data_IF_216618911800
#
_entry.id   IF_216618911800
#
_cell.length_a   1.000
_cell.length_b   1.000
_cell.length_c   1.000
_cell.angle_alpha   90.00
_cell.angle_beta   90.00
_cell.angle_gamma   90.00
#
_symmetry.space_group_name_H-M   'P 1'
#
loop_
_entity.id
_entity.type
_entity.pdbx_description
1 polymer ?
#
# COMPACT_ATOMS: atom_id res chain seq x y z
N UNK A 1 11.86 0.82 -34.07
CA UNK A 1 10.96 -0.14 -33.87
C UNK A 1 9.97 -0.87 -35.13
N UNK A 2 9.81 -2.08 -35.61
CA UNK A 2 8.71 -1.85 -36.18
C UNK A 2 7.65 -2.14 -36.46
N UNK A 3 6.89 -1.45 -37.02
CA UNK A 3 5.14 -1.23 -37.22
C UNK A 3 4.59 -2.48 -37.34
N UNK A 4 5.02 -3.17 -38.26
CA UNK A 4 4.68 -3.80 -38.59
C UNK A 4 4.62 -5.54 -37.84
N UNK A 5 5.20 -5.42 -37.04
CA UNK A 5 5.48 -6.80 -35.84
C UNK A 5 4.71 -6.10 -34.84
N UNK A 6 3.63 -7.72 -34.43
CA UNK A 6 2.50 -7.47 -33.35
C UNK A 6 3.12 -7.56 -31.74
N UNK A 7 4.28 -8.43 -31.63
CA UNK A 7 4.96 -8.89 -30.15
C UNK A 7 6.20 -7.78 -30.36
N UNK A 8 6.60 -7.38 -29.16
CA UNK A 8 7.55 -6.67 -28.82
C UNK A 8 8.17 -7.19 -27.33
N UNK A 9 9.69 -7.94 -27.76
CA UNK A 9 10.30 -8.54 -26.62
C UNK A 9 11.43 -8.05 -26.06
N UNK A 10 11.89 -8.44 -25.13
CA UNK A 10 13.06 -7.91 -23.90
C UNK A 10 14.20 -7.38 -25.42
N UNK A 11 14.58 -8.23 -26.59
CA UNK A 11 15.61 -7.76 -27.83
C UNK A 11 15.51 -6.24 -28.02
N UNK A 12 13.88 -5.67 -28.27
CA UNK A 12 13.63 -5.12 -28.85
C UNK A 12 13.61 -3.54 -28.18
N UNK A 13 13.56 -3.94 -26.21
CA UNK A 13 13.82 -3.43 -25.28
C UNK A 13 15.35 -2.90 -25.57
N UNK A 14 16.24 -3.94 -25.70
CA UNK A 14 17.93 -3.29 -25.51
C UNK A 14 17.87 -2.20 -27.37
N UNK A 15 17.39 -2.19 -27.92
CA UNK A 15 17.58 -1.60 -29.50
C UNK A 15 16.65 -0.22 -28.77
N UNK A 16 15.60 -0.52 -28.28
CA UNK A 16 15.07 1.20 -27.98
C UNK A 16 15.70 2.43 -26.57
N UNK A 17 16.84 0.97 -25.69
CA UNK A 17 17.47 1.75 -25.13
C UNK A 17 18.93 2.62 -25.95
N UNK A 18 19.02 1.92 -26.71
CA UNK A 18 20.27 2.50 -27.77
C UNK A 18 19.71 3.98 -28.46
N UNK A 19 18.64 3.63 -28.65
CA UNK A 19 18.11 4.79 -29.36
C UNK A 19 17.69 6.27 -28.67
N UNK A 20 17.61 5.87 -27.00
CA UNK A 20 17.31 7.02 -25.85
C UNK A 20 18.55 6.97 -25.17
N UNK A 21 19.62 7.51 -25.30
CA UNK A 21 20.90 7.41 -24.42
C UNK A 21 20.61 7.95 -23.31
N UNK A 22 19.69 9.50 -23.95
CA UNK A 22 19.01 10.62 -22.72
C UNK A 22 18.02 9.95 -21.76
N UNK A 23 17.61 9.00 -22.19
CA UNK A 23 16.47 8.01 -21.10
C UNK A 23 17.20 6.85 -20.30
N UNK A 24 16.94 6.90 -19.15
CA UNK A 24 17.24 5.60 -17.94
C UNK A 24 16.50 4.60 -18.06
N UNK A 25 16.41 3.35 -18.40
CA UNK A 25 15.14 2.25 -18.71
C UNK A 25 15.57 1.86 -17.86
N UNK A 26 14.88 1.39 -16.75
CA UNK A 26 14.61 0.59 -15.63
C UNK A 26 13.31 -0.67 -15.64
N UNK A 27 14.08 -1.95 -15.72
CA UNK A 27 12.89 -3.11 -15.96
C UNK A 27 13.03 -3.89 -14.59
N UNK A 28 11.56 -4.08 -13.84
CA UNK A 28 11.31 -4.44 -12.87
C UNK A 28 10.99 -5.70 -12.64
N UNK A 29 10.27 -6.59 -12.56
CA UNK A 29 10.33 -7.47 -12.18
C UNK A 29 10.02 -9.20 -11.05
N UNK A 30 8.91 -9.45 -11.20
CA UNK A 30 8.97 -10.42 -10.36
C UNK A 30 9.30 -12.09 -10.45
N UNK A 31 10.24 -12.71 -9.78
CA UNK A 31 11.09 -13.41 -10.13
C UNK A 31 9.93 -14.62 -9.60
N UNK A 32 9.06 -15.55 -10.57
CA UNK A 32 8.02 -16.77 -9.54
C UNK A 32 7.27 -15.47 -9.25
N UNK A 33 6.57 -15.65 -7.74
CA UNK A 33 5.54 -14.86 -6.86
C UNK A 33 5.91 -14.30 -5.80
N UNK A 34 7.56 -13.91 -5.72
CA UNK A 34 7.99 -13.23 -4.70
C UNK A 34 7.30 -11.83 -4.46
N UNK A 35 6.94 -11.58 -3.34
CA UNK A 35 5.99 -10.44 -2.92
C UNK A 35 7.15 -8.91 -3.07
N UNK A 36 8.07 -9.08 -3.41
CA UNK A 36 8.87 -8.42 -4.13
C UNK A 36 9.90 -7.58 -4.98
N UNK A 37 9.28 -6.84 -6.51
CA UNK A 37 9.79 -6.62 -7.08
C UNK A 37 11.24 -6.39 -7.28
N UNK A 38 12.29 -6.66 -8.49
CA UNK A 38 13.37 -6.52 -8.43
C UNK A 38 14.00 -6.14 -9.81
N UNK A 39 15.28 -4.86 -9.58
CA UNK A 39 15.75 -4.63 -10.89
C UNK A 39 16.08 -6.13 -11.95
N UNK A 40 15.45 -6.15 -12.42
CA UNK A 40 16.30 -7.07 -13.88
C UNK A 40 17.16 -7.11 -14.52
N UNK A 41 17.03 -5.40 -15.10
CA UNK A 41 18.04 -4.83 -15.86
C UNK A 41 17.77 -3.07 -16.01
N UNK A 42 18.98 -2.58 -16.20
CA UNK A 42 18.63 -1.19 -15.96
C UNK A 42 19.81 -0.58 -16.92
N UNK A 43 19.30 0.13 -18.30
CA UNK A 43 19.98 0.82 -19.39
C UNK A 43 20.16 2.00 -18.99
N UNK A 44 21.33 2.84 -19.89
CA UNK A 44 21.95 4.06 -19.65
C UNK A 44 21.65 5.04 -18.02
N UNK A 45 22.02 4.17 -17.36
CA UNK A 45 21.60 4.88 -15.62
C UNK A 45 22.19 6.57 -15.79
N UNK A 46 23.55 7.02 -16.65
CA UNK A 46 23.25 8.24 -16.73
C UNK A 46 22.32 9.51 -17.20
N UNK A 47 21.16 8.59 -17.81
CA UNK A 47 19.98 9.09 -18.66
C UNK A 47 19.61 10.12 -17.72
N UNK A 48 19.07 11.61 -18.04
CA UNK A 48 18.41 12.80 -17.29
C UNK A 48 17.06 12.13 -17.40
N UNK A 49 16.10 11.65 -18.16
CA UNK A 49 14.90 10.98 -18.21
C UNK A 49 14.63 9.42 -17.96
N UNK A 50 13.44 9.56 -17.92
CA UNK A 50 12.90 7.95 -17.08
C UNK A 50 11.80 7.31 -17.67
N UNK A 51 12.08 6.03 -18.27
CA UNK A 51 10.87 4.96 -18.49
C UNK A 51 11.19 4.27 -17.18
N UNK A 52 10.16 3.79 -16.53
CA UNK A 52 9.93 2.49 -15.85
C UNK A 52 8.94 1.41 -16.65
N UNK A 53 9.52 0.30 -16.63
CA UNK A 53 8.71 -0.94 -16.91
C UNK A 53 8.67 -2.41 -15.93
N UNK A 54 7.47 -2.99 -15.60
CA UNK A 54 7.58 -4.34 -14.65
C UNK A 54 7.16 -5.12 -15.95
N UNK A 55 7.99 -6.33 -15.55
CA UNK A 55 7.56 -7.30 -16.64
C UNK A 55 7.43 -8.69 -15.51
N UNK A 56 6.34 -9.11 -15.72
CA UNK A 56 5.59 -10.20 -15.10
C UNK A 56 4.78 -11.06 -15.85
N UNK A 57 4.59 -12.24 -16.24
CA UNK A 57 3.86 -13.42 -16.81
C UNK A 57 3.66 -13.24 -18.38
N UNK A 58 5.08 -12.78 -18.90
CA UNK A 58 5.51 -12.21 -20.40
C UNK A 58 4.49 -11.28 -21.12
N UNK A 59 4.18 -9.89 -19.57
CA UNK A 59 3.65 -8.82 -19.99
C UNK A 59 4.67 -8.27 -19.46
N UNK A 60 4.67 -6.68 -20.17
CA UNK A 60 5.04 -5.32 -19.92
C UNK A 60 4.16 -4.43 -19.24
N UNK A 61 4.04 -4.23 -18.13
CA UNK A 61 3.94 -3.02 -18.19
C UNK A 61 4.36 -1.71 -17.70
N UNK A 62 3.96 -0.46 -17.85
CA UNK A 62 4.73 1.02 -18.02
C UNK A 62 4.31 1.36 -15.93
N UNK A 63 5.62 2.17 -15.40
CA UNK A 63 5.72 2.09 -14.12
C UNK A 63 6.41 3.52 -14.36
N UNK A 64 5.02 4.58 -14.00
CA UNK A 64 5.31 5.85 -13.70
C UNK A 64 5.68 6.56 -12.57
N UNK A 65 6.08 5.88 -11.27
CA UNK A 65 6.44 5.89 -10.56
C UNK A 65 8.15 6.65 -10.37
N UNK A 66 8.20 8.04 -10.27
CA UNK A 66 9.28 8.62 -9.73
C UNK A 66 8.93 9.12 -8.30
N UNK A 67 10.11 9.78 -7.29
CA UNK A 67 10.23 10.37 -6.63
C UNK A 67 10.93 11.58 -6.44
N UNK A 68 9.74 12.52 -6.58
CA UNK A 68 10.66 14.13 -6.91
C UNK A 68 10.69 13.97 -8.55
N UNK A 69 11.89 15.00 -9.09
CA UNK A 69 12.43 14.85 -10.18
C UNK A 69 13.06 13.44 -11.05
N UNK A 70 13.47 12.47 -9.97
CA UNK A 70 14.14 11.16 -10.01
C UNK A 70 13.53 10.07 -9.94
N UNK A 71 13.59 8.90 -10.86
CA UNK A 71 13.22 8.03 -11.08
C UNK A 71 13.41 6.94 -9.70
N UNK A 72 11.97 6.34 -9.52
CA UNK A 72 11.96 5.94 -7.97
C UNK A 72 12.74 4.60 -8.32
N UNK A 73 13.91 4.26 -7.02
CA UNK A 73 14.13 2.63 -6.97
C UNK A 73 13.29 2.17 -6.01
N UNK A 74 13.00 0.75 -6.46
CA UNK A 74 12.07 -0.51 -5.31
C UNK A 74 13.06 -0.96 -4.24
N UNK A 75 13.02 -0.39 -3.00
CA UNK A 75 13.46 -0.43 -1.80
C UNK A 75 12.98 -2.48 -0.99
N UNK A 76 14.10 -3.38 -1.52
CA UNK A 76 13.75 -4.12 -0.62
C UNK A 76 13.87 -4.70 0.54
N UNK A 77 14.09 -3.28 1.33
CA UNK A 77 13.46 -3.36 2.52
C UNK A 77 12.51 -3.63 3.26
N UNK A 78 11.46 -2.09 3.14
CA UNK A 78 10.18 -1.56 3.08
C UNK A 78 9.67 -2.37 1.94
N UNK A 79 9.66 -2.84 1.00
CA UNK A 79 8.67 -3.15 -0.06
C UNK A 79 8.44 -1.86 -0.81
N UNK A 80 8.92 -0.26 -0.76
CA UNK A 80 8.83 0.45 -1.18
C UNK A 80 8.85 1.30 -2.35
N UNK A 81 8.62 1.91 -3.05
CA UNK A 81 9.08 2.59 -4.57
C UNK A 81 10.26 4.09 -3.52
N UNK A 82 11.02 4.23 -3.32
CA UNK A 82 12.34 5.55 -2.61
C UNK A 82 12.75 6.36 -4.04
N UNK A 83 13.75 7.14 -3.46
CA UNK A 83 14.80 7.52 -4.15
C UNK A 83 16.22 6.64 -4.29
N UNK A 84 16.70 7.01 -4.94
CA UNK A 84 17.86 6.26 -5.34
C UNK A 84 18.82 5.86 -4.00
N UNK A 85 18.74 6.53 -2.71
CA UNK A 85 19.75 6.67 -1.63
C UNK A 85 18.68 5.92 -0.41
N UNK A 86 17.37 5.67 -0.86
CA UNK A 86 16.38 5.32 0.65
C UNK A 86 17.52 4.09 1.58
N UNK A 87 17.90 3.29 0.05
CA UNK A 87 18.92 2.18 1.14
C UNK A 87 19.51 2.68 2.22
N UNK A 88 19.58 3.43 2.25
CA UNK A 88 20.99 4.27 3.24
C UNK A 88 20.23 5.06 4.56
N UNK A 89 19.19 5.40 4.47
CA UNK A 89 18.31 6.07 5.60
C UNK A 89 17.19 5.02 5.52
N UNK A 90 16.97 3.89 5.29
CA UNK A 90 16.24 2.77 5.52
C UNK A 90 15.84 2.05 6.76
N UNK A 91 14.98 2.38 7.32
CA UNK A 91 15.18 1.46 9.06
C UNK A 91 14.44 0.10 8.95
N UNK A 92 13.86 -0.72 7.79
CA UNK A 92 13.13 -1.44 7.78
C UNK A 92 14.22 -2.60 7.93
N UNK A 93 14.15 -3.98 8.22
CA UNK A 93 14.86 -4.65 8.53
C UNK A 93 14.83 -5.65 6.81
N UNK A 94 15.49 -6.30 6.38
CA UNK A 94 15.82 -6.75 5.23
C UNK A 94 14.91 -7.87 4.95
N UNK A 95 13.55 -8.47 3.84
CA UNK A 95 13.06 -9.26 4.21
C UNK A 95 13.78 -10.25 3.41
N UNK A 96 15.04 -10.50 3.60
CA UNK A 96 15.85 -11.14 2.68
C UNK A 96 16.64 -12.16 3.82
N UNK A 97 17.82 -11.21 4.15
CA UNK A 97 19.17 -10.73 5.15
C UNK A 97 18.75 -10.95 6.30
N UNK A 98 17.43 -10.68 6.60
CA UNK A 98 17.16 -10.34 8.13
C UNK A 98 18.10 -9.06 8.77
N UNK A 99 19.25 -8.14 7.96
CA UNK A 99 20.19 -7.67 8.51
C UNK A 99 19.30 -5.63 7.97
N UNK A 100 19.89 -4.56 8.90
CA UNK A 100 19.45 -3.23 8.14
C UNK A 100 20.46 -2.96 7.82
N UNK A 101 21.92 -2.98 7.76
CA UNK A 101 23.20 -2.98 6.89
C UNK A 101 23.31 -3.50 5.95
N UNK A 102 22.03 -3.55 4.17
CA UNK A 102 22.14 -4.06 2.98
C UNK A 102 22.62 -2.70 1.93
N UNK A 103 23.29 -3.27 1.69
CA UNK A 103 23.77 -2.30 0.14
C UNK A 103 22.81 -2.73 -1.13
N UNK A 104 21.95 -2.74 -1.86
CA UNK A 104 22.39 -2.94 -3.29
C UNK A 104 23.21 -3.35 -4.18
N UNK A 105 22.63 -4.30 -4.87
CA UNK A 105 23.54 -4.60 -5.94
C UNK A 105 22.88 -5.48 -6.85
N UNK A 106 23.67 -5.86 -8.04
CA UNK A 106 23.28 -6.46 -9.08
C UNK A 106 23.80 -8.01 -9.49
N UNK A 107 24.65 -8.59 -8.44
CA UNK A 107 24.54 -9.51 -8.68
C UNK A 107 23.20 -11.07 -9.02
N UNK A 108 23.67 -12.50 -9.04
CA UNK A 108 22.52 -13.28 -9.35
C UNK A 108 23.62 -14.45 -8.22
N UNK A 109 22.93 -14.34 -7.52
CA UNK A 109 23.26 -15.16 -6.35
C UNK A 109 21.96 -15.60 -5.63
N UNK A 110 22.13 -17.16 -6.22
CA UNK A 110 20.77 -18.23 -5.52
C UNK A 110 21.15 -18.77 -4.06
N UNK A 111 20.09 -18.75 -3.08
CA UNK A 111 20.58 -19.94 -2.28
C UNK A 111 20.01 -21.13 -2.41
N UNK A 112 20.92 -22.56 -2.13
CA UNK A 112 20.85 -23.65 -2.65
C UNK A 112 19.64 -24.58 -1.17
N UNK A 113 19.57 -23.87 0.24
CA UNK A 113 19.53 -24.26 1.22
C UNK A 113 17.75 -23.80 1.26
N UNK A 114 17.56 -22.33 0.86
CA UNK A 114 16.59 -21.71 1.17
C UNK A 114 16.16 -20.97 -0.28
N UNK A 115 16.36 -21.52 -1.29
CA UNK A 115 15.96 -21.10 -2.57
C UNK A 115 15.51 -19.37 -2.45
N UNK A 116 16.22 -18.72 -1.99
CA UNK A 116 16.03 -17.15 -2.00
C UNK A 116 16.96 -16.57 -2.93
N UNK A 117 17.11 -15.68 -3.30
CA UNK A 117 17.73 -14.84 -4.68
C UNK A 117 18.31 -13.35 -3.78
N UNK A 118 19.52 -13.29 -4.15
CA UNK A 118 20.53 -12.44 -3.65
C UNK A 118 21.19 -11.51 -4.61
N UNK A 119 20.53 -10.40 -4.30
CA UNK A 119 21.70 -8.88 -5.48
C UNK A 119 22.99 -8.32 -4.99
N UNK A 120 23.52 -9.02 -3.43
CA UNK A 120 24.57 -8.37 -2.82
C UNK A 120 25.04 -9.94 -2.10
N UNK A 121 26.52 -9.80 -2.15
CA UNK A 121 27.11 -10.33 -1.63
C UNK A 121 27.26 -10.65 -0.29
N UNK A 122 26.85 -9.46 0.24
CA UNK A 122 26.80 -8.88 1.47
C UNK A 122 25.54 -9.41 2.20
N UNK A 123 24.55 -9.00 1.18
CA UNK A 123 23.43 -10.07 1.86
C UNK A 123 23.25 -11.73 2.04
N UNK A 124 23.66 -12.34 0.89
CA UNK A 124 24.35 -13.62 1.22
C UNK A 124 25.27 -13.81 2.11
N UNK A 125 26.48 -13.53 2.34
CA UNK A 125 26.88 -13.89 3.97
C UNK A 125 26.32 -13.52 4.87
N UNK A 126 25.62 -12.17 5.08
CA UNK A 126 24.44 -12.04 6.01
C UNK A 126 23.37 -12.87 6.52
N UNK A 127 22.63 -13.46 5.42
CA UNK A 127 21.65 -14.69 5.86
C UNK A 127 22.38 -15.74 6.08
N UNK A 128 23.36 -16.37 5.77
CA UNK A 128 23.70 -17.23 6.55
C UNK A 128 24.49 -17.41 7.96
N UNK A 129 24.47 -15.94 8.43
CA UNK A 129 25.16 -15.78 10.26
C UNK A 129 23.85 -15.83 10.72
N UNK A 130 23.61 -16.37 12.35
CA UNK A 130 22.88 -16.38 13.04
C UNK A 130 23.17 -14.67 13.87
N UNK A 131 21.89 -14.10 14.16
CA UNK A 131 21.81 -12.75 14.81
C UNK A 131 22.18 -12.68 16.12
N UNK A 132 22.27 -14.14 17.39
CA UNK A 132 22.86 -14.23 18.16
C UNK A 132 23.29 -15.50 18.50
N UNK A 133 23.68 -15.84 19.74
CA UNK A 133 24.13 -17.09 19.54
C UNK A 133 23.25 -18.73 19.68
N UNK A 134 22.28 -18.15 20.40
CA UNK A 134 21.13 -19.09 19.85
C UNK A 134 20.00 -19.24 18.85
N UNK A 135 20.34 -17.97 18.22
CA UNK A 135 19.48 -17.79 17.13
C UNK A 135 19.40 -18.70 15.88
N UNK A 136 18.52 -19.29 14.98
CA UNK A 136 18.80 -19.71 13.59
C UNK A 136 19.18 -18.48 12.46
N UNK A 137 20.14 -18.65 11.89
CA UNK A 137 20.54 -17.93 10.79
C UNK A 137 19.14 -17.62 9.66
N UNK A 138 19.18 -16.60 9.23
CA UNK A 138 18.06 -16.28 8.19
C UNK A 138 17.90 -17.28 6.79
N UNK A 139 18.84 -18.20 6.48
CA UNK A 139 18.54 -18.99 5.77
C UNK A 139 17.72 -20.05 6.39
N UNK A 140 17.73 -20.24 7.42
CA UNK A 140 16.89 -21.61 8.33
C UNK A 140 15.66 -21.24 8.67
N UNK A 141 15.26 -20.01 9.18
CA UNK A 141 14.23 -19.49 9.45
C UNK A 141 13.07 -19.06 8.64
N UNK A 142 13.66 -18.84 7.03
CA UNK A 142 12.63 -18.26 5.89
C UNK A 142 13.09 -19.24 4.63
N UNK A 143 12.62 -19.56 3.86
CA UNK A 143 12.60 -20.24 2.67
C UNK A 143 11.73 -19.79 1.40
N UNK A 144 11.87 -19.71 0.15
CA UNK A 144 11.26 -19.13 -1.07
C UNK A 144 10.26 -20.70 -1.69
N UNK A 145 9.34 -21.19 -1.54
CA UNK A 145 8.23 -22.11 -2.02
C UNK A 145 7.90 -21.77 -3.61
N UNK A 146 8.85 -23.10 -4.21
CA UNK A 146 8.67 -23.10 -5.95
C UNK A 146 7.31 -22.79 -6.05
N UNK A 147 6.40 -23.60 -5.12
CA UNK A 147 4.81 -23.74 -5.50
C UNK A 147 4.17 -22.63 -5.52
N UNK A 148 3.87 -22.00 -4.52
CA UNK A 148 3.11 -20.83 -3.65
C UNK A 148 3.67 -19.74 -4.02
N UNK A 149 5.12 -19.42 -4.72
CA UNK A 149 5.79 -19.02 -5.26
C UNK A 149 6.13 -17.73 -3.73
N UNK A 150 6.05 -17.98 -2.57
CA UNK A 150 5.83 -16.80 -1.73
C UNK A 150 7.50 -17.58 -1.03
N UNK A 151 8.37 -16.33 -0.17
CA UNK A 151 8.70 -16.35 0.96
C UNK A 151 8.13 -16.74 2.60
N UNK A 152 8.34 -17.82 2.71
CA UNK A 152 7.56 -18.50 3.83
C UNK A 152 8.34 -18.50 5.02
N UNK A 153 7.97 -19.19 6.27
CA UNK A 153 8.92 -19.63 7.81
C UNK A 153 8.94 -21.37 7.45
N UNK A 154 10.46 -21.82 7.43
CA UNK A 154 10.92 -22.90 7.84
C UNK A 154 9.81 -23.56 8.95
N UNK A 155 9.87 -25.35 8.42
CA UNK A 155 8.60 -25.80 9.62
C UNK A 155 9.86 -25.78 11.03
N UNK A 156 11.12 -25.72 11.04
CA UNK A 156 12.20 -25.63 12.01
C UNK A 156 12.09 -23.89 12.63
N UNK A 157 11.63 -23.52 12.31
CA UNK A 157 11.14 -21.72 12.68
C UNK A 157 9.65 -21.72 12.98
N UNK A 158 9.06 -22.07 12.75
CA UNK A 158 7.26 -21.58 12.57
C UNK A 158 7.01 -22.87 13.71
N UNK A 159 7.28 -24.24 13.55
CA UNK A 159 6.78 -25.11 14.30
C UNK A 159 5.41 -26.45 13.25
N UNK A 160 5.07 -25.42 12.32
CA UNK A 160 4.07 -26.07 10.97
C UNK A 160 4.94 -26.16 9.76
N UNK A 161 4.29 -27.69 9.13
CA UNK A 161 4.85 -27.39 7.68
C UNK A 161 3.94 -26.11 7.13
N UNK A 162 4.58 -25.74 6.21
CA UNK A 162 4.54 -24.76 4.96
C UNK A 162 3.22 -25.46 4.20
N UNK A 163 2.10 -24.89 4.17
CA UNK A 163 0.83 -25.48 2.72
C UNK A 163 0.47 -24.13 1.94
N UNK A 164 0.83 -24.87 0.83
CA UNK A 164 0.37 -23.86 -0.20
C UNK A 164 -0.92 -23.52 -0.51
N UNK A 165 -1.03 -22.02 -0.54
CA UNK A 165 -2.44 -21.74 -0.75
C UNK A 165 -3.54 -21.21 0.03
N UNK A 166 -2.43 -22.01 1.73
CA UNK A 166 -3.40 -21.42 3.31
C UNK A 166 -3.56 -19.93 3.01
N UNK A 167 -4.76 -18.93 3.33
CA UNK A 167 -4.80 -18.20 3.80
C UNK A 167 -4.26 -18.29 5.29
N UNK A 168 -3.41 -17.13 5.84
CA UNK A 168 -2.65 -17.89 7.01
C UNK A 168 -4.28 -17.69 8.21
N UNK A 169 -4.94 -16.51 7.61
CA UNK A 169 -6.09 -16.86 8.56
C UNK A 169 -7.59 -16.31 8.15
N UNK A 170 -8.85 -16.58 8.41
CA UNK A 170 -10.32 -16.16 8.02
C UNK A 170 -10.12 -14.74 8.13
N UNK A 171 -10.92 -13.72 7.63
CA UNK A 171 -11.29 -12.76 8.23
C UNK A 171 -12.33 -12.47 9.06
N UNK A 172 -13.16 -13.48 8.99
CA UNK A 172 -14.44 -13.93 9.03
C UNK A 172 -14.51 -14.66 10.41
N UNK A 173 -14.27 -16.20 10.39
CA UNK A 173 -13.86 -16.76 11.63
C UNK A 173 -12.69 -16.13 12.69
N UNK A 174 -11.66 -15.61 11.80
CA UNK A 174 -10.69 -15.28 12.70
C UNK A 174 -10.00 -16.79 13.21
N UNK A 175 -9.86 -18.26 12.27
CA UNK A 175 -9.03 -18.52 12.37
C UNK A 175 -7.94 -18.96 11.00
N UNK A 176 -6.79 -20.01 11.32
CA UNK A 176 -5.88 -20.27 10.51
C UNK A 176 -6.86 -21.45 9.16
N UNK A 177 -6.81 -20.90 8.07
CA UNK A 177 -7.33 -21.71 6.94
C UNK A 177 -6.72 -22.87 6.13
N UNK A 178 -7.22 -23.93 6.30
CA UNK A 178 -6.55 -24.70 5.04
C UNK A 178 -6.98 -24.93 3.57
N UNK A 179 -6.63 -25.50 2.90
CA UNK A 179 -7.89 -25.64 1.46
C UNK A 179 -8.82 -26.61 2.19
N UNK A 180 -10.45 -25.76 1.70
CA UNK A 180 -11.48 -26.38 2.29
C UNK A 180 -12.35 -25.77 3.16
N UNK A 181 -11.65 -24.64 3.74
CA UNK A 181 -12.27 -24.54 4.39
C UNK A 181 -13.96 -24.06 4.87
N UNK A 182 -14.34 -24.66 5.56
CA UNK A 182 -16.27 -23.97 5.69
C UNK A 182 -15.84 -22.78 6.99
N UNK A 183 -16.30 -21.75 6.56
CA UNK A 183 -16.51 -20.71 7.26
C UNK A 183 -17.60 -20.48 7.94
N UNK A 184 -17.71 -20.70 9.56
CA UNK A 184 -18.56 -19.48 10.33
C UNK A 184 -18.27 -18.78 11.19
N UNK A 185 -18.98 -17.84 11.31
CA UNK A 185 -18.47 -16.00 12.31
C UNK A 185 -17.82 -16.99 13.42
N UNK A 186 -17.00 -16.29 13.99
CA UNK A 186 -16.38 -16.55 15.60
C UNK A 186 -17.22 -15.97 16.34
N UNK A 187 -17.75 -17.14 16.99
CA UNK A 187 -18.88 -16.92 18.63
C UNK A 187 -17.47 -16.40 19.72
N UNK A 188 -18.18 -14.92 19.70
CA UNK A 188 -16.90 -14.21 20.94
C UNK A 188 -17.38 -15.27 21.97
N UNK A 189 -16.10 -15.11 22.52
CA UNK A 189 -15.75 -15.72 23.72
C UNK A 189 -16.39 -14.84 24.95
N UNK A 190 -16.83 -15.47 26.28
CA UNK A 190 -16.73 -15.05 27.52
C UNK A 190 -16.32 -13.46 27.69
N UNK A 191 -14.80 -13.98 27.84
CA UNK A 191 -14.16 -12.58 28.12
C UNK A 191 -13.78 -11.56 26.60
N UNK A 192 -13.76 -12.40 25.36
CA UNK A 192 -14.32 -11.02 24.39
C UNK A 192 -15.58 -10.42 24.71
N UNK A 193 -16.84 -11.04 25.07
CA UNK A 193 -18.16 -10.06 25.30
C UNK A 193 -17.76 -9.35 26.89
N UNK A 194 -17.25 -9.84 27.84
CA UNK A 194 -16.68 -9.16 28.92
C UNK A 194 -16.10 -7.78 28.47
N UNK A 195 -14.71 -7.95 28.00
CA UNK A 195 -14.47 -7.19 27.85
C UNK A 195 -15.35 -5.96 26.31
N UNK A 196 -16.10 -6.25 26.25
CA UNK A 196 -17.06 -5.10 24.98
C UNK A 196 -17.92 -4.51 26.28
N UNK A 197 -18.52 -5.34 26.74
CA UNK A 197 -19.66 -4.87 28.26
C UNK A 197 -18.87 -4.17 28.73
N UNK A 198 -17.39 -4.16 29.35
CA UNK A 198 -16.74 -2.97 29.79
C UNK A 198 -16.52 -1.70 28.89
N UNK A 199 -15.90 -1.93 28.00
CA UNK A 199 -16.08 -0.86 27.15
C UNK A 199 -17.21 -0.01 26.42
N UNK A 200 -18.29 -0.81 26.80
CA UNK A 200 -19.98 -0.14 26.65
C UNK A 200 -19.96 0.69 28.04
N UNK A 201 -19.51 0.07 28.96
CA UNK A 201 -20.28 0.98 30.21
C UNK A 201 -19.89 2.73 30.37
N UNK A 202 -18.93 3.02 29.24
CA UNK A 202 -18.55 4.38 29.63
C UNK A 202 -18.62 4.45 27.77
N UNK A 203 -19.69 4.96 27.11
CA UNK A 203 -19.42 5.16 25.77
C UNK A 203 -20.05 6.72 25.15
N UNK A 204 -19.09 7.37 24.10
CA UNK A 204 -19.92 9.03 24.00
C UNK A 204 -20.18 8.37 22.35
N UNK A 205 -21.03 9.18 22.19
CA UNK A 205 -21.77 8.79 20.71
C UNK A 205 -21.93 10.48 20.15
N UNK A 206 -21.87 10.32 19.17
CA UNK A 206 -21.62 11.70 17.81
C UNK A 206 -22.83 11.70 17.09
N UNK A 207 -24.12 12.63 17.38
CA UNK A 207 -25.56 12.08 16.24
C UNK A 207 -25.07 13.35 15.83
N UNK A 208 -25.19 13.00 14.16
CA UNK A 208 -25.48 14.58 13.37
C UNK A 208 -26.17 14.21 12.48
N UNK A 209 -26.76 15.14 11.64
CA UNK A 209 -27.95 14.85 11.09
C UNK A 209 -26.98 16.11 9.84
N UNK A 210 -27.19 15.75 7.79
CA UNK A 210 -26.57 16.42 7.37
C UNK A 210 -28.25 16.63 6.60
N UNK A 211 -28.35 18.24 6.32
CA UNK A 211 -29.18 18.76 5.32
C UNK A 211 -28.24 19.09 4.13
N UNK A 212 -28.83 18.77 3.10
CA UNK A 212 -28.33 19.02 1.53
C UNK A 212 -29.37 20.35 0.51
N UNK A 213 -28.86 20.76 0.01
CA UNK A 213 -29.67 21.36 -1.10
C UNK A 213 -28.88 20.72 -2.33
N UNK A 214 -29.77 20.30 -3.40
CA UNK A 214 -28.70 20.11 -4.74
C UNK A 214 -28.57 21.60 -5.47
N UNK A 215 -27.42 22.27 -5.61
CA UNK A 215 -27.18 23.23 -6.28
C UNK A 215 -27.57 23.31 -7.96
N UNK A 216 -28.16 22.38 -8.32
CA UNK A 216 -28.71 22.69 -10.18
C UNK A 216 -30.00 21.14 -10.08
N UNK A 217 -30.81 21.28 -10.13
CA UNK A 217 -31.67 20.22 -11.01
C UNK A 217 -32.17 20.77 -12.29
N UNK A 218 -30.65 20.88 -12.86
CA UNK A 218 -30.53 20.83 -14.99
C UNK A 218 -31.51 19.35 -15.11
N UNK A 219 -32.14 20.12 -16.44
CA UNK A 219 -33.00 19.40 -17.05
C UNK A 219 -31.97 17.91 -17.60
N UNK A 220 -32.24 16.78 -17.21
CA UNK A 220 -31.58 15.59 -17.61
C UNK A 220 -31.83 15.24 -19.30
N UNK A 221 -30.35 15.54 -19.68
CA UNK A 221 -29.58 15.83 -20.80
C UNK A 221 -29.00 13.99 -20.86
N UNK A 222 -29.07 12.99 -20.04
CA UNK A 222 -28.53 12.19 -20.49
C UNK A 222 -27.69 11.23 -19.14
N UNK A 223 -26.89 10.05 -19.92
CA UNK A 223 -25.79 9.48 -18.86
C UNK A 223 -24.63 10.75 -18.22
N UNK A 224 -24.76 10.92 -17.27
CA UNK A 224 -23.41 12.15 -16.41
C UNK A 224 -23.34 11.26 -15.47
N UNK A 225 -21.78 11.12 -15.50
CA UNK A 225 -20.86 10.04 -14.71
C UNK A 225 -20.96 10.24 -13.28
N UNK A 226 -21.70 11.70 -13.17
CA UNK A 226 -21.61 11.74 -11.69
C UNK A 226 -22.93 12.74 -11.53
N UNK A 227 -23.71 12.78 -10.30
CA UNK A 227 -25.13 13.26 -10.81
C UNK A 227 -25.19 14.70 -9.69
N UNK A 228 -25.89 15.67 -9.57
CA UNK A 228 -25.93 17.19 -9.26
C UNK A 228 -24.96 17.05 -8.09
N UNK A 229 -24.37 17.95 -7.85
CA UNK A 229 -23.50 17.90 -6.32
C UNK A 229 -24.37 18.51 -5.36
N UNK A 230 -24.67 17.63 -4.42
CA UNK A 230 -25.26 17.75 -2.79
C UNK A 230 -24.27 18.72 -2.14
N UNK A 231 -24.53 20.30 -1.84
CA UNK A 231 -24.01 20.84 -0.50
C UNK A 231 -24.55 21.02 0.52
N UNK A 232 -24.32 20.75 1.65
CA UNK A 232 -24.68 20.84 3.10
C UNK A 232 -24.72 22.31 3.14
N UNK A 233 -26.27 22.33 3.68
CA UNK A 233 -26.39 23.80 4.28
C UNK A 233 -26.83 23.75 6.06
N UNK A 234 -26.97 22.77 6.61
CA UNK A 234 -27.63 22.64 7.80
C UNK A 234 -26.92 21.06 7.73
N UNK A 235 -25.75 21.46 9.11
CA UNK A 235 -25.00 20.05 9.80
C UNK A 235 -25.11 20.44 11.34
N UNK A 236 -26.33 19.53 11.86
CA UNK A 236 -26.78 19.34 13.04
C UNK A 236 -26.17 18.17 14.01
N UNK A 237 -25.14 18.72 15.30
CA UNK A 237 -24.48 18.04 15.98
C UNK A 237 -24.41 17.57 17.29
N UNK A 238 -25.43 16.53 17.64
CA UNK A 238 -25.38 16.52 19.34
C UNK A 238 -24.53 15.38 19.90
N UNK A 239 -23.13 15.26 20.67
CA UNK A 239 -22.52 14.60 21.55
C UNK A 239 -23.00 14.46 22.70
N UNK A 240 -23.19 12.48 23.18
CA UNK A 240 -23.71 12.33 24.35
C UNK A 240 -23.54 11.45 25.03
N UNK A 241 -23.08 10.84 26.32
CA UNK A 241 -22.50 9.79 26.70
C UNK A 241 -23.61 8.90 27.62
N UNK A 242 -22.96 7.42 27.55
CA UNK A 242 -24.03 6.46 28.76
C UNK A 242 -24.52 6.84 29.78
N UNK A 243 -23.83 8.10 30.28
CA UNK A 243 -24.31 9.02 31.75
C UNK A 243 -25.73 9.95 31.33
N UNK A 244 -25.26 10.30 30.25
CA UNK A 244 -26.12 11.43 30.36
C UNK A 244 -27.47 11.54 29.47
N UNK A 245 -27.59 10.63 28.01
CA UNK A 245 -28.25 10.29 27.31
C UNK A 245 -28.86 11.93 26.69
N UNK A 246 -28.12 12.59 26.29
CA UNK A 246 -28.37 13.86 26.26
C UNK A 246 -28.70 15.05 27.07
N UNK A 247 -28.99 14.74 28.27
CA UNK A 247 -28.91 15.76 29.38
C UNK A 247 -27.52 16.40 29.78
N UNK A 248 -27.46 17.19 30.28
CA UNK A 248 -26.67 18.43 30.96
C UNK A 248 -25.42 17.78 31.27
N UNK A 249 -24.12 17.31 30.76
CA UNK A 249 -22.97 16.53 31.22
C UNK A 249 -21.45 17.20 31.26
N UNK A 250 -21.04 17.37 31.84
CA UNK A 250 -19.36 18.21 31.65
C UNK A 250 -18.48 17.66 30.55
N UNK A 251 -18.18 16.90 30.77
CA UNK A 251 -17.75 16.01 29.49
C UNK A 251 -17.85 15.78 28.02
N UNK A 252 -19.76 16.27 28.05
CA UNK A 252 -20.39 16.21 26.55
C UNK A 252 -20.61 17.48 26.14
N UNK A 253 -19.61 17.92 25.04
CA UNK A 253 -20.45 19.06 24.54
C UNK A 253 -21.87 19.57 24.54
N UNK A 254 -22.54 20.57 24.55
CA UNK A 254 -23.81 21.64 24.40
C UNK A 254 -24.09 21.09 22.73
N UNK A 255 -24.92 21.07 22.33
CA UNK A 255 -25.14 20.55 20.92
C UNK A 255 -24.94 21.86 19.84
N UNK A 256 -24.53 21.79 18.63
CA UNK A 256 -23.90 22.78 17.64
C UNK A 256 -24.58 22.26 16.43
N UNK A 257 -24.68 23.49 15.82
CA UNK A 257 -25.45 23.42 14.48
C UNK A 257 -24.38 24.26 13.76
N UNK A 258 -24.17 24.13 12.69
CA UNK A 258 -23.57 24.48 11.15
C UNK A 258 -24.10 24.84 10.00
N UNK A 259 -24.77 26.59 9.84
CA UNK A 259 -25.30 26.81 8.75
C UNK A 259 -24.40 27.71 7.83
N UNK A 260 -24.22 27.46 6.46
CA UNK A 260 -23.93 28.37 5.88
C UNK A 260 -24.51 29.69 5.23
N UNK A 261 -23.83 30.72 6.33
CA UNK A 261 -24.41 31.96 6.33
C UNK A 261 -24.42 32.55 4.89
N UNK A 262 -23.38 32.27 4.46
CA UNK A 262 -23.06 32.77 2.85
C UNK A 262 -22.65 32.02 1.28
N UNK A 263 -23.57 31.15 1.11
CA UNK A 263 -23.46 30.32 0.10
C UNK A 263 -22.88 30.96 -1.11
N UNK A 264 -22.68 32.41 -1.28
CA UNK A 264 -22.56 32.67 -2.55
C UNK A 264 -21.02 32.99 -2.33
N UNK A 265 -20.51 33.69 -1.26
CA UNK A 265 -19.11 33.75 -0.86
C UNK A 265 -18.04 32.22 -1.32
N UNK A 266 -19.14 31.37 -0.35
CA UNK A 266 -18.64 30.03 -0.56
C UNK A 266 -18.62 29.67 -2.11
N UNK A 267 -19.38 29.54 -2.84
CA UNK A 267 -19.42 29.34 -4.22
C UNK A 267 -18.25 30.01 -5.29
N UNK A 268 -18.16 31.53 -4.80
CA UNK A 268 -17.06 32.47 -5.59
C UNK A 268 -16.06 32.16 -5.16
N UNK A 269 -15.41 31.26 -3.82
CA UNK A 269 -14.07 30.67 -3.34
C UNK A 269 -14.07 29.24 -4.29
N UNK A 270 -15.00 28.50 -4.16
CA UNK A 270 -15.14 27.51 -4.85
C UNK A 270 -14.68 26.98 -6.36
N UNK A 271 -15.09 28.17 -6.98
CA UNK A 271 -14.94 28.73 -8.25
C UNK A 271 -13.56 28.80 -8.80
N UNK A 272 -13.25 30.04 -7.77
CA UNK A 272 -11.80 30.72 -8.17
C UNK A 272 -10.62 29.68 -7.44
N UNK A 273 -11.13 28.32 -6.51
CA UNK A 273 -10.06 27.66 -6.66
C UNK A 273 -10.28 26.52 -7.61
N UNK A 274 -11.13 26.37 -8.02
CA UNK A 274 -11.27 24.95 -9.27
C UNK A 274 -10.60 25.83 -10.92
N UNK A 275 -10.70 26.94 -10.41
CA UNK A 275 -9.82 27.15 -12.02
C UNK A 275 -8.39 27.62 -11.52
N UNK A 276 -7.74 27.71 -10.39
CA UNK A 276 -6.33 27.60 -10.30
C UNK A 276 -6.45 26.01 -10.09
N UNK A 277 -6.69 24.72 -9.75
CA UNK A 277 -6.61 23.37 -9.77
C UNK A 277 -6.91 22.99 -11.31
N UNK A 278 -6.82 23.77 -12.63
CA UNK A 278 -7.49 23.73 -13.93
C UNK A 278 -6.17 23.85 -14.19
N UNK A 279 -4.78 24.48 -13.57
CA UNK A 279 -3.76 24.98 -14.37
C UNK A 279 -2.49 23.55 -13.62
N UNK A 280 -2.78 23.55 -12.17
CA UNK A 280 -1.89 22.32 -11.80
C UNK A 280 -2.56 20.58 -11.75
N UNK A 281 -3.32 19.89 -13.01
CA UNK A 281 -3.12 18.80 -12.40
C UNK A 281 -2.64 17.77 -11.89
N UNK A 282 -1.78 17.76 -10.53
CA UNK A 282 -1.71 16.04 -9.77
C UNK A 282 -1.72 16.59 -8.15
N UNK A 283 -2.69 16.30 -7.95
CA UNK A 283 -2.32 15.47 -6.54
C UNK A 283 -3.96 15.42 -5.74
N UNK A 284 -4.20 13.97 -5.62
CA UNK A 284 -4.87 13.19 -4.69
C UNK A 284 -4.44 13.28 -3.56
N UNK A 285 -4.57 14.29 -2.74
CA UNK A 285 -4.59 14.48 -1.24
C UNK A 285 -5.48 13.07 -0.72
N UNK A 286 -4.82 12.23 -0.18
CA UNK A 286 -5.82 11.37 0.90
C UNK A 286 -5.82 12.02 2.26
N UNK A 287 -7.07 12.46 2.36
CA UNK A 287 -7.33 13.27 3.71
C UNK A 287 -7.75 12.45 4.81
N UNK A 288 -6.72 12.31 5.92
CA UNK A 288 -6.93 11.42 7.23
C UNK A 288 -7.58 11.90 7.92
N UNK A 289 -8.98 11.37 7.78
CA UNK A 289 -10.26 11.51 8.72
C UNK A 289 -9.54 10.76 10.11
N UNK A 290 -8.43 10.59 10.75
CA UNK A 290 -8.49 9.90 11.71
C UNK A 290 -7.67 11.49 12.40
N UNK A 291 -7.29 12.59 11.88
CA UNK A 291 -6.67 13.81 12.22
C UNK A 291 -7.88 14.62 12.89
N UNK A 292 -9.13 14.35 13.17
CA UNK A 292 -9.93 14.94 13.67
C UNK A 292 -10.56 14.51 14.98
N UNK A 293 -10.03 13.44 15.65
CA UNK A 293 -10.35 12.61 16.81
C UNK A 293 -9.22 12.87 17.68
N UNK A 294 -8.06 13.72 17.59
CA UNK A 294 -6.84 14.31 18.88
C UNK A 294 -7.32 15.22 19.27
#
# INVERSE_FOLDING_TARGET
MDPNQKEHGFDDLVKLATHLPDYQIILWGIEGRQTVASELEHFNPEGSKFIGLFYQNKHYEFVSHTVGPKASRFCFKCSKFADANHWKKCDARCKRCGTFDCAPGNAKIHCDDCNINFKSKKCFDAHLIPTTSNALPYCQKYFYCKKCSLIDRTDKYRGDPHVCGAKSFCHTCLEKIGVGHECSFKVPTEEEKNKKREAQKFSKYIVYDVETVTVESGEYAGHVERGPKHQPNLICCQMFCTECYGGDCTTCKKPWDYSDEDPEERLRIENDEEKEVEDNNDDDEYYDFNAIFE
#
